data_IF_676953056872
#
_entry.id   IF_676953056872
#
_cell.length_a   1.000
_cell.length_b   1.000
_cell.length_c   1.000
_cell.angle_alpha   90.00
_cell.angle_beta   90.00
_cell.angle_gamma   90.00
#
_symmetry.space_group_name_H-M   'P 1'
#
loop_
_entity.id
_entity.type
_entity.pdbx_description
1 polymer ?
#
# COMPACT_ATOMS: atom_id res chain seq x y z
N UNK A 1 -19.02 29.06 -16.72
CA UNK A 1 -18.33 30.32 -15.21
C UNK A 1 -18.85 29.83 -14.46
N UNK A 2 -18.04 29.99 -13.47
CA UNK A 2 -17.84 29.32 -11.91
C UNK A 2 -17.57 27.96 -11.59
N UNK A 3 -16.82 27.62 -10.60
CA UNK A 3 -14.97 28.34 -10.14
C UNK A 3 -13.91 27.06 -10.24
N UNK A 4 -13.06 28.04 -10.31
CA UNK A 4 -11.49 27.55 -9.60
C UNK A 4 -11.59 27.28 -8.25
N UNK A 5 -11.67 25.94 -7.44
CA UNK A 5 -11.41 25.40 -6.06
C UNK A 5 -11.47 23.95 -6.07
N UNK A 6 -10.48 23.50 -6.16
CA UNK A 6 -9.12 23.29 -4.58
C UNK A 6 -8.08 22.70 -5.75
N UNK A 7 -7.15 23.35 -6.06
CA UNK A 7 -5.90 23.02 -6.62
C UNK A 7 -4.77 23.79 -5.52
N UNK A 8 -5.26 22.66 -4.15
CA UNK A 8 -4.04 23.57 -3.18
C UNK A 8 -4.11 22.14 -1.85
N UNK A 9 -4.15 20.83 -2.51
CA UNK A 9 -3.12 19.89 -1.89
C UNK A 9 -1.75 19.68 -2.34
N UNK A 10 -0.70 20.51 -1.19
CA UNK A 10 0.13 20.49 -1.22
C UNK A 10 1.56 20.06 -2.32
N UNK A 11 1.82 21.36 -2.86
CA UNK A 11 2.99 21.70 -3.42
C UNK A 11 4.27 21.83 -2.50
N UNK A 12 4.41 21.02 -1.86
CA UNK A 12 5.36 20.92 -1.34
C UNK A 12 7.02 20.39 -2.35
N UNK A 13 7.74 21.03 -2.42
CA UNK A 13 8.77 20.78 -3.69
C UNK A 13 8.82 19.30 -3.14
N UNK A 14 9.11 18.32 -4.30
CA UNK A 14 9.19 17.24 -3.66
C UNK A 14 10.96 17.01 -3.53
N UNK A 15 10.84 16.59 -2.30
CA UNK A 15 12.61 16.94 -1.06
C UNK A 15 12.95 15.84 -2.55
N UNK A 16 14.12 16.00 -3.28
CA UNK A 16 15.09 14.97 -3.98
C UNK A 16 15.37 14.59 -2.13
N UNK A 17 14.74 13.11 -2.22
CA UNK A 17 14.94 11.98 -1.76
C UNK A 17 16.17 11.45 -1.53
N UNK A 18 16.92 11.47 -0.72
CA UNK A 18 19.11 11.04 -0.96
C UNK A 18 18.98 9.51 -1.63
N UNK A 19 19.24 9.16 -2.87
CA UNK A 19 19.69 7.92 -3.11
C UNK A 19 19.54 6.86 -2.26
N UNK A 20 20.60 6.75 -1.26
CA UNK A 20 21.12 6.33 0.10
C UNK A 20 20.03 5.82 0.96
N UNK A 21 18.59 6.93 1.17
CA UNK A 21 17.42 7.28 1.96
C UNK A 21 16.59 6.61 0.96
N UNK A 22 16.71 6.62 -0.15
CA UNK A 22 15.38 5.33 -1.23
C UNK A 22 15.75 4.07 -1.33
N UNK A 23 17.34 3.86 -1.15
CA UNK A 23 17.55 2.32 -1.21
C UNK A 23 17.34 1.81 0.15
N UNK A 24 17.97 2.74 1.17
CA UNK A 24 17.10 1.73 2.96
C UNK A 24 15.72 2.02 3.22
N UNK A 25 14.91 2.58 2.22
CA UNK A 25 13.45 2.42 2.59
C UNK A 25 12.89 1.56 1.53
N UNK A 26 13.51 1.34 0.20
CA UNK A 26 13.22 0.30 -0.64
C UNK A 26 13.51 -0.98 0.35
N UNK A 27 14.91 -1.51 0.65
CA UNK A 27 15.10 -2.54 1.33
C UNK A 27 14.79 -2.84 2.89
N UNK A 28 13.81 -1.98 3.27
CA UNK A 28 13.09 -2.39 4.36
C UNK A 28 11.60 -2.67 4.21
N UNK A 29 11.08 -2.77 2.93
CA UNK A 29 10.18 -3.12 2.41
C UNK A 29 10.34 -4.79 1.65
N UNK A 30 11.42 -5.19 1.58
CA UNK A 30 11.36 -6.59 1.09
C UNK A 30 11.24 -7.53 1.67
N UNK A 31 11.21 -7.47 3.43
CA UNK A 31 10.65 -8.47 4.36
C UNK A 31 9.54 -8.97 4.14
N UNK A 32 9.19 -10.08 3.31
CA UNK A 32 7.77 -10.73 3.70
C UNK A 32 6.81 -11.08 5.14
N UNK A 33 8.35 -11.34 5.94
CA UNK A 33 7.67 -11.78 7.79
C UNK A 33 7.22 -10.42 8.26
N UNK A 34 7.56 -9.50 7.66
CA UNK A 34 7.44 -8.23 8.47
C UNK A 34 6.10 -7.95 7.77
N UNK A 35 6.04 -8.21 6.69
CA UNK A 35 4.50 -7.78 6.02
C UNK A 35 3.63 -8.82 6.42
N UNK A 36 3.72 -10.32 6.91
CA UNK A 36 2.57 -10.90 7.42
C UNK A 36 2.51 -10.49 9.30
N UNK A 37 3.51 -10.14 9.87
CA UNK A 37 3.07 -9.36 11.29
C UNK A 37 2.57 -8.32 11.14
N UNK A 38 2.86 -7.22 10.48
CA UNK A 38 1.58 -6.12 9.57
C UNK A 38 0.61 -6.20 9.65
N UNK A 39 0.23 -7.26 8.85
CA UNK A 39 -1.03 -7.96 7.93
C UNK A 39 -1.89 -8.25 9.07
N UNK A 40 -1.81 -9.06 10.13
CA UNK A 40 -2.05 -9.62 11.37
C UNK A 40 -2.07 -8.57 12.31
N UNK A 41 -1.55 -7.41 12.70
CA UNK A 41 -1.46 -6.15 13.49
C UNK A 41 -2.54 -5.35 13.23
N UNK A 42 -2.91 -5.31 11.79
CA UNK A 42 -3.79 -4.73 11.33
C UNK A 42 -5.55 -5.08 11.48
N UNK A 43 -4.92 -6.69 10.99
CA UNK A 43 -6.37 -7.24 10.86
C UNK A 43 -6.96 -7.35 12.59
N UNK A 44 -6.09 -7.67 13.30
CA UNK A 44 -6.62 -7.48 14.71
C UNK A 44 -7.12 -6.00 15.50
N UNK A 45 -6.20 -5.13 14.74
CA UNK A 45 -6.94 -3.69 15.10
C UNK A 45 -8.37 -3.22 14.31
N UNK A 46 -8.66 -3.75 13.23
CA UNK A 46 -9.61 -3.55 12.76
C UNK A 46 -10.70 -4.39 13.52
N UNK A 47 -10.93 -5.81 13.54
CA UNK A 47 -11.54 -6.89 13.68
C UNK A 47 -11.70 -6.10 15.47
N UNK A 48 -11.01 -5.62 16.03
CA UNK A 48 -11.13 -5.30 17.57
C UNK A 48 -11.85 -3.70 17.40
N UNK A 49 -12.05 -3.22 16.66
CA UNK A 49 -12.63 -1.96 16.22
C UNK A 49 -12.02 -0.98 16.77
N UNK A 50 -11.07 -0.70 16.65
CA UNK A 50 -9.32 -0.20 17.77
C UNK A 50 -8.68 1.01 16.55
N UNK A 51 -9.91 2.29 16.69
CA UNK A 51 -9.54 2.98 15.83
C UNK A 51 -8.16 4.07 16.85
N UNK A 52 -8.13 3.62 17.64
CA UNK A 52 -6.91 4.50 18.61
C UNK A 52 -5.77 3.76 17.77
N UNK A 53 -5.82 2.76 18.70
CA UNK A 53 -4.56 1.74 17.47
C UNK A 53 -4.65 1.69 16.03
N UNK A 54 -4.93 1.94 15.31
CA UNK A 54 -5.03 2.42 13.77
C UNK A 54 -4.70 3.63 13.77
N UNK A 55 -5.27 4.96 14.27
CA UNK A 55 -4.39 5.82 14.25
C UNK A 55 -3.02 6.05 14.51
N UNK A 56 -2.89 5.43 15.58
CA UNK A 56 -1.10 5.52 16.18
C UNK A 56 -0.49 4.58 15.39
N UNK A 57 -0.88 3.56 14.45
CA UNK A 57 -0.16 2.61 13.97
C UNK A 57 0.29 3.67 12.22
N UNK A 58 -0.69 4.43 11.86
CA UNK A 58 -0.76 5.45 10.85
C UNK A 58 0.14 6.45 10.95
N UNK A 59 -0.16 7.32 12.34
CA UNK A 59 0.90 8.09 13.12
C UNK A 59 2.16 7.67 12.84
N UNK A 60 2.91 6.21 12.80
CA UNK A 60 3.96 5.81 13.06
C UNK A 60 4.56 5.36 11.78
N UNK A 61 3.57 4.83 10.49
CA UNK A 61 3.54 4.39 9.18
C UNK A 61 4.23 6.15 8.83
N UNK A 62 3.53 7.15 8.87
CA UNK A 62 3.67 8.85 8.34
C UNK A 62 5.15 9.78 8.57
N UNK A 63 5.86 9.05 10.12
CA UNK A 63 6.76 9.36 10.64
C UNK A 63 8.30 8.57 10.08
N UNK A 64 7.84 7.48 9.41
CA UNK A 64 8.92 6.55 9.00
C UNK A 64 9.21 6.50 8.07
N UNK A 65 8.23 6.05 7.31
CA UNK A 65 7.59 5.69 5.93
C UNK A 65 7.11 6.82 4.87
N UNK A 66 6.35 8.60 5.39
CA UNK A 66 5.95 9.11 4.62
C UNK A 66 6.57 9.65 3.51
N UNK A 67 7.66 10.05 3.63
CA UNK A 67 8.63 10.74 2.94
C UNK A 67 8.97 9.54 1.00
N UNK A 68 9.21 8.32 1.52
CA UNK A 68 8.77 7.98 0.65
C UNK A 68 7.94 7.20 0.07
N UNK A 69 6.60 6.88 0.98
CA UNK A 69 5.60 6.75 0.22
C UNK A 69 4.97 7.90 -0.61
N UNK A 70 4.99 8.99 -0.30
CA UNK A 70 4.87 10.42 -0.97
C UNK A 70 5.70 10.40 -2.52
N UNK A 71 6.96 10.42 -2.16
CA UNK A 71 7.83 9.85 -3.51
C UNK A 71 6.96 9.17 -4.41
N UNK A 72 6.83 7.76 -3.98
CA UNK A 72 6.06 7.14 -5.17
C UNK A 72 4.53 7.49 -5.28
N UNK A 73 3.64 8.08 -4.69
CA UNK A 73 2.94 8.75 -4.86
C UNK A 73 2.96 9.45 -5.88
N UNK A 74 3.94 10.81 -5.94
CA UNK A 74 4.31 11.55 -7.16
C UNK A 74 4.90 10.93 -8.45
N UNK A 75 5.47 10.10 -8.16
CA UNK A 75 5.60 9.33 -9.26
C UNK A 75 4.81 9.27 -10.17
N UNK A 76 4.00 7.83 -9.38
CA UNK A 76 2.46 7.61 -10.14
C UNK A 76 1.93 8.40 -10.64
N UNK A 77 1.44 9.72 -10.11
CA UNK A 77 0.53 11.12 -10.69
C UNK A 77 1.35 10.97 -11.92
N UNK A 78 2.97 11.62 -11.54
CA UNK A 78 3.63 12.35 -13.05
C UNK A 78 3.58 11.00 -14.57
N UNK A 79 3.23 9.41 -13.87
CA UNK A 79 3.05 8.86 -14.89
C UNK A 79 2.02 8.87 -15.19
N UNK A 80 0.95 9.27 -14.63
CA UNK A 80 -1.17 9.64 -15.49
C UNK A 80 -1.03 10.86 -15.90
N UNK A 81 -0.10 11.51 -16.03
CA UNK A 81 -0.48 12.97 -16.60
C UNK A 81 -0.67 12.88 -18.14
N UNK A 82 -1.72 14.18 -18.46
CA UNK A 82 -1.95 13.40 -20.01
C UNK A 82 -0.80 14.07 -20.68
N UNK A 83 -1.56 13.08 -22.14
CA UNK A 83 -0.28 13.62 -23.24
C UNK A 83 -0.69 14.77 -23.85
N UNK A 84 0.88 15.27 -23.54
CA UNK A 84 0.96 16.88 -23.59
C UNK A 84 1.94 17.78 -22.91
N UNK A 85 1.92 17.27 -21.70
CA UNK A 85 2.37 18.17 -20.51
C UNK A 85 4.07 17.47 -20.44
N UNK A 86 4.84 18.78 -20.12
CA UNK A 86 6.18 17.89 -20.23
C UNK A 86 6.60 16.57 -19.25
N UNK A 87 6.36 15.45 -19.58
CA UNK A 87 6.85 14.64 -19.23
C UNK A 87 8.26 14.39 -18.31
N UNK A 88 8.61 14.36 -17.13
CA UNK A 88 10.29 14.67 -16.47
C UNK A 88 11.36 13.54 -17.43
N UNK A 89 12.45 14.19 -17.50
CA UNK A 89 13.49 13.49 -17.92
C UNK A 89 13.63 12.00 -17.64
N UNK A 90 12.96 10.96 -18.10
CA UNK A 90 13.11 9.68 -18.19
C UNK A 90 14.30 9.11 -17.65
N UNK A 91 14.14 8.27 -16.34
CA UNK A 91 15.67 7.24 -15.82
C UNK A 91 15.63 8.18 -14.11
N UNK A 92 14.94 8.88 -13.48
CA UNK A 92 15.08 8.84 -12.19
C UNK A 92 15.07 8.05 -11.63
N UNK A 93 16.30 8.38 -10.37
CA UNK A 93 16.71 7.01 -9.73
C UNK A 93 15.51 6.67 -8.95
N UNK A 94 14.85 7.24 -8.76
CA UNK A 94 13.49 6.84 -7.37
C UNK A 94 11.99 6.16 -9.16
N UNK A 95 12.55 6.41 -10.61
CA UNK A 95 11.88 5.70 -11.10
C UNK A 95 11.98 4.13 -11.38
N UNK A 96 13.69 4.09 -11.46
CA UNK A 96 14.35 2.71 -11.26
C UNK A 96 14.46 1.99 -10.32
N UNK A 97 14.30 2.57 -9.21
CA UNK A 97 13.92 1.62 -7.83
C UNK A 97 12.12 1.34 -8.18
N UNK A 98 11.68 2.25 -7.93
CA UNK A 98 10.28 1.69 -8.50
C UNK A 98 9.82 0.76 -9.47
N UNK A 99 10.37 0.65 -10.39
CA UNK A 99 10.61 -0.40 -11.41
C UNK A 99 11.15 -1.77 -10.97
N UNK A 100 12.10 -1.65 -9.78
CA UNK A 100 12.65 -3.23 -9.05
C UNK A 100 11.55 -3.24 -7.82
N UNK A 101 11.01 -2.51 -7.72
CA UNK A 101 10.03 -3.12 -6.43
C UNK A 101 9.05 -4.25 -6.66
N UNK A 102 9.81 -5.18 -6.17
CA UNK A 102 8.79 -7.24 -6.52
C UNK A 102 7.95 -7.07 -5.52
N UNK A 103 7.17 -8.24 -5.52
CA UNK A 103 5.89 -8.42 -5.25
C UNK A 103 5.78 -8.47 -3.52
N UNK A 104 7.14 -8.65 -2.62
CA UNK A 104 7.21 -8.28 -1.17
C UNK A 104 7.39 -6.77 -0.66
N UNK A 105 7.77 -6.24 -1.75
CA UNK A 105 7.82 -4.79 -1.72
C UNK A 105 6.52 -4.01 -1.46
N UNK A 106 5.80 -4.50 -2.46
CA UNK A 106 4.52 -3.94 -3.18
C UNK A 106 3.76 -4.64 -2.24
N UNK A 107 3.25 -5.89 -1.44
CA UNK A 107 2.63 -6.25 -0.42
C UNK A 107 3.00 -5.31 0.79
N UNK A 108 4.30 -4.79 1.06
CA UNK A 108 4.66 -4.11 2.41
C UNK A 108 4.06 -2.43 1.93
N UNK A 109 4.48 -2.20 1.08
CA UNK A 109 3.68 -0.54 0.21
C UNK A 109 1.64 -0.38 0.79
N UNK A 110 1.28 -1.82 -0.01
CA UNK A 110 -0.05 -1.57 0.11
C UNK A 110 -0.73 -1.81 1.64
N UNK A 111 0.13 -2.93 1.96
CA UNK A 111 -0.46 -2.77 3.67
C UNK A 111 -0.26 -1.16 5.07
N UNK A 112 0.50 -0.30 4.12
CA UNK A 112 1.05 0.74 4.24
C UNK A 112 -0.21 1.51 4.00
N UNK A 113 -0.48 1.66 3.12
CA UNK A 113 -1.90 2.39 2.46
C UNK A 113 -3.11 2.36 2.86
N UNK A 114 -3.07 0.89 3.03
CA UNK A 114 -4.32 0.52 3.96
C UNK A 114 -4.43 1.12 5.45
N UNK A 115 -3.61 1.29 6.15
CA UNK A 115 -3.64 2.24 7.06
C UNK A 115 -3.64 3.58 6.85
N UNK A 116 -2.79 3.90 6.66
CA UNK A 116 -3.01 5.09 5.92
C UNK A 116 -4.55 5.55 5.74
N UNK A 117 -4.86 4.85 4.71
CA UNK A 117 -7.02 5.14 4.17
C UNK A 117 -7.91 5.09 5.05
N UNK A 118 -7.72 3.60 6.02
CA UNK A 118 -8.54 3.48 7.00
C UNK A 118 -8.77 4.33 8.25
N UNK A 119 -7.75 4.64 8.65
CA UNK A 119 -7.77 5.73 10.31
C UNK A 119 -7.94 6.65 9.62
N UNK A 120 -7.64 7.75 8.22
CA UNK A 120 -7.94 8.65 7.56
C UNK A 120 -9.61 8.91 7.71
N UNK A 121 -10.26 7.92 7.16
CA UNK A 121 -11.77 7.65 7.19
C UNK A 121 -11.75 7.36 5.42
N UNK A 122 -10.64 7.35 4.85
CA UNK A 122 -11.23 7.79 3.17
C UNK A 122 -11.18 6.53 3.13
N UNK A 123 -11.23 5.13 3.31
CA UNK A 123 -11.98 3.95 3.03
C UNK A 123 -12.49 3.36 4.88
N UNK A 124 -13.43 2.57 4.46
CA UNK A 124 -14.27 1.75 5.64
C UNK A 124 -13.44 0.08 5.20
N UNK A 125 -13.15 -0.12 6.29
CA UNK A 125 -12.54 -1.60 6.51
C UNK A 125 -13.71 -2.39 6.91
N UNK A 126 -14.16 -3.26 6.31
CA UNK A 126 -15.35 -4.32 6.61
C UNK A 126 -14.83 -5.22 6.97
N UNK A 127 -15.47 -6.27 7.68
CA UNK A 127 -15.14 -7.67 7.99
C UNK A 127 -15.94 -8.51 7.67
N UNK A 128 -15.63 -9.94 6.99
CA UNK A 128 -16.30 -10.62 6.07
C UNK A 128 -15.88 -11.90 6.36
N UNK A 129 -16.53 -12.88 6.52
CA UNK A 129 -16.23 -14.20 7.03
C UNK A 129 -14.76 -14.32 7.49
N UNK A 130 -14.28 -13.37 8.37
CA UNK A 130 -13.56 -12.97 9.11
C UNK A 130 -11.91 -12.74 7.97
N UNK A 131 -12.73 -12.22 7.33
CA UNK A 131 -11.26 -11.43 6.08
C UNK A 131 -11.78 -9.57 5.72
N UNK A 132 -10.70 -8.74 6.75
CA UNK A 132 -10.62 -7.85 6.47
C UNK A 132 -10.99 -7.00 4.43
N UNK A 133 -11.74 -6.38 4.66
CA UNK A 133 -11.98 -6.24 3.31
C UNK A 133 -11.83 -4.34 3.58
N UNK A 134 -11.60 -4.04 2.08
CA UNK A 134 -11.44 -2.11 1.94
C UNK A 134 -12.31 -1.84 0.80
N UNK A 135 -13.15 -1.71 1.48
CA UNK A 135 -14.77 -1.04 0.41
C UNK A 135 -14.09 0.31 -0.10
N UNK A 136 -14.31 0.31 -1.85
CA UNK A 136 -14.14 1.59 -2.68
C UNK A 136 -12.52 1.39 -2.82
N UNK A 137 -11.52 0.32 -2.77
CA UNK A 137 -10.68 0.18 -3.11
C UNK A 137 -10.35 -1.40 -3.80
N UNK A 138 -9.07 -1.24 -4.76
CA UNK A 138 -8.91 -3.16 -4.79
C UNK A 138 -7.69 -3.28 -4.07
N UNK A 139 -7.34 -2.37 -3.37
CA UNK A 139 -5.40 -2.55 -2.37
C UNK A 139 -5.28 -3.94 -1.86
N UNK A 140 -6.51 -4.23 -1.34
CA UNK A 140 -6.65 -5.34 -0.14
C UNK A 140 -6.26 -6.54 -1.20
N UNK A 141 -7.68 -6.60 -2.25
CA UNK A 141 -7.10 -7.79 -2.84
C UNK A 141 -5.98 -7.87 -3.80
N UNK A 142 -5.16 -6.86 -4.29
CA UNK A 142 -4.15 -6.60 -4.71
C UNK A 142 -2.96 -7.27 -3.81
N UNK A 143 -3.02 -6.54 -2.14
CA UNK A 143 -2.46 -7.00 -1.17
C UNK A 143 -2.06 -8.52 -1.51
N UNK A 144 -3.61 -9.14 -1.13
CA UNK A 144 -3.74 -10.86 -0.91
C UNK A 144 -2.89 -11.51 -1.83
N UNK A 145 -2.85 -11.07 -3.45
CA UNK A 145 -2.35 -11.65 -4.74
C UNK A 145 -0.43 -11.14 -4.26
N UNK A 146 -0.15 -10.24 -4.09
CA UNK A 146 1.32 -9.67 -3.92
C UNK A 146 1.79 -10.52 -2.80
N UNK A 147 1.29 -10.34 -1.98
CA UNK A 147 2.00 -11.39 -0.57
C UNK A 147 1.88 -12.89 -0.70
N UNK A 148 0.71 -13.55 -1.44
CA UNK A 148 0.85 -14.87 -1.49
C UNK A 148 2.44 -14.83 -2.99
N UNK A 149 2.11 -13.90 -3.95
CA UNK A 149 3.55 -14.29 -4.99
C UNK A 149 4.71 -13.90 -4.21
N UNK A 150 5.49 -13.05 -3.37
CA UNK A 150 5.92 -12.93 -2.37
C UNK A 150 6.29 -14.04 -1.35
N UNK A 151 5.73 -14.68 -0.55
CA UNK A 151 5.61 -15.80 0.46
C UNK A 151 6.16 -16.86 -0.93
N UNK A 152 5.89 -17.53 -1.94
CA UNK A 152 6.04 -18.19 -2.87
C UNK A 152 7.49 -17.97 -3.48
N UNK A 153 7.80 -17.04 -4.01
CA UNK A 153 8.92 -16.29 -4.47
C UNK A 153 10.16 -16.64 -3.73
N UNK A 154 9.76 -16.96 -1.78
CA UNK A 154 10.82 -16.35 -1.25
C UNK A 154 11.44 -17.70 -0.12
N UNK A 155 9.96 -18.33 -0.70
CA UNK A 155 10.03 -19.65 0.36
C UNK A 155 9.28 -19.19 2.13
N UNK A 156 8.80 -18.86 2.09
CA UNK A 156 8.01 -18.00 3.56
C UNK A 156 6.81 -19.17 3.80
N UNK A 157 6.78 -19.64 5.00
CA UNK A 157 5.38 -20.17 5.50
C UNK A 157 4.36 -19.60 5.00
N UNK A 158 3.65 -20.73 4.28
CA UNK A 158 2.64 -19.96 3.93
C UNK A 158 1.56 -19.22 5.32
N UNK A 159 1.28 -18.52 5.18
CA UNK A 159 0.39 -17.43 6.03
C UNK A 159 -1.07 -17.16 5.29
N UNK A 160 -2.36 -17.37 6.18
CA UNK A 160 -3.87 -17.48 5.54
C UNK A 160 -3.71 -16.23 5.88
N UNK A 161 -3.85 -15.00 4.46
CA UNK A 161 -4.07 -13.85 4.29
C UNK A 161 -5.77 -13.77 4.85
N UNK A 162 -5.70 -12.68 5.43
CA UNK A 162 -6.66 -11.75 6.34
C UNK A 162 -7.12 -10.62 6.40
N UNK A 163 -6.13 -10.06 5.53
CA UNK A 163 -6.49 -8.37 4.20
C UNK A 163 -6.91 -9.03 2.99
N UNK A 164 -7.85 -8.68 2.21
CA UNK A 164 -8.10 -9.46 0.94
C UNK A 164 -8.99 -10.52 0.70
N UNK A 165 -9.18 -10.71 -0.56
CA UNK A 165 -9.55 -11.84 -1.23
C UNK A 165 -8.39 -13.34 -1.67
N UNK A 166 -8.92 -14.22 -0.98
CA UNK A 166 -8.37 -15.79 -1.32
C UNK A 166 -8.27 -16.35 -2.41
N UNK A 167 -9.55 -15.51 -3.79
CA UNK A 167 -9.28 -16.09 -4.65
C UNK A 167 -8.57 -15.37 -5.86
N UNK A 168 -8.53 -14.13 -5.58
CA UNK A 168 -7.48 -13.39 -6.16
C UNK A 168 -5.92 -14.18 -6.02
N UNK A 169 -5.59 -14.71 -4.80
CA UNK A 169 -4.78 -14.95 -4.45
C UNK A 169 -4.47 -16.24 -4.39
N UNK A 170 -4.95 -17.13 -4.51
CA UNK A 170 -5.25 -18.34 -4.55
C UNK A 170 -5.76 -19.38 -5.66
N UNK A 171 -6.74 -18.85 -6.08
CA UNK A 171 -7.45 -19.47 -6.92
C UNK A 171 -8.87 -20.33 -5.70
N UNK A 172 -8.75 -20.22 -4.42
CA UNK A 172 -10.09 -21.05 -3.97
C UNK A 172 -10.89 -19.71 -3.57
N UNK A 173 -11.81 -20.33 -4.53
CA UNK A 173 -12.81 -18.85 -4.43
C UNK A 173 -13.81 -19.67 -3.48
N UNK A 174 -14.35 -20.61 -2.71
CA UNK A 174 -15.25 -21.62 -2.05
C UNK A 174 -15.43 -20.25 -0.76
N UNK A 175 -15.15 -19.71 0.03
CA UNK A 175 -15.94 -18.78 1.06
C UNK A 175 -15.23 -17.73 1.23
N UNK A 176 -15.08 -16.94 -0.28
CA UNK A 176 -14.27 -15.20 -0.50
C UNK A 176 -15.30 -14.76 -0.87
N UNK A 177 -15.29 -13.31 0.45
CA UNK A 177 -16.60 -12.41 0.42
C UNK A 177 -16.49 -11.82 -0.82
N UNK A 178 -15.58 -11.95 -2.08
CA UNK A 178 -15.71 -11.15 -3.46
C UNK A 178 -16.25 -12.02 -4.32
N UNK A 179 -17.13 -13.05 -4.16
CA UNK A 179 -17.27 -13.87 -4.78
C UNK A 179 -18.62 -14.28 -4.69
N UNK A 180 -19.21 -13.89 -3.64
CA UNK A 180 -20.99 -13.75 -3.38
C UNK A 180 -21.22 -12.41 -3.53
#
# INVERSE_FOLDING_TARGET
MLPALIVAVLASPARAIDAQLLAAAAASYRDGAAAQQLEDRIADLIEAGDKAGLEALASQIEREDGPFLDALIALAEQNQAPAGEAKPAPGSELARMASALGPCHQANIALRIIVLLTSNGGAEPVVRNGIVMIDGSEIDSTYATLIHICENVNALPAHKARIGSRCYSTGACGDDPDMD
#
